data_IF_212697502132
#
_entry.id   IF_212697502132
#
_cell.length_a   1.000
_cell.length_b   1.000
_cell.length_c   1.000
_cell.angle_alpha   90.00
_cell.angle_beta   90.00
_cell.angle_gamma   90.00
#
_symmetry.space_group_name_H-M   'P 1'
#
loop_
_entity.id
_entity.type
_entity.pdbx_description
1 polymer ?
#
# COMPACT_ATOMS: atom_id res chain seq x y z
N UNK A 1 -2.85 -13.93 17.74
CA UNK A 1 -2.28 -14.93 16.93
C UNK A 1 -4.24 -14.80 16.13
N UNK A 2 -3.75 -15.07 14.84
CA UNK A 2 -4.76 -14.57 13.83
C UNK A 2 -5.79 -16.04 13.55
N UNK A 3 -6.69 -15.87 13.53
CA UNK A 3 -7.44 -16.96 13.34
C UNK A 3 -8.45 -16.82 11.81
N UNK A 4 -8.34 -17.49 10.75
CA UNK A 4 -9.17 -17.82 9.49
C UNK A 4 -10.10 -18.87 9.35
N UNK A 5 -11.23 -18.46 9.30
CA UNK A 5 -11.93 -19.90 8.90
C UNK A 5 -12.77 -19.81 7.55
N UNK A 6 -12.34 -21.12 7.26
CA UNK A 6 -12.53 -21.77 5.65
C UNK A 6 -13.13 -22.88 5.37
N UNK A 7 -14.03 -23.14 4.85
CA UNK A 7 -14.73 -24.15 4.97
C UNK A 7 -14.55 -25.17 3.83
N UNK A 8 -13.93 -24.91 2.79
CA UNK A 8 -13.03 -25.32 1.54
C UNK A 8 -11.75 -24.95 1.12
N UNK A 9 -10.69 -25.26 0.57
CA UNK A 9 -10.02 -25.10 -0.02
C UNK A 9 -10.01 -23.89 -1.04
N UNK A 10 -11.05 -24.18 -1.49
CA UNK A 10 -11.29 -23.27 -3.18
C UNK A 10 -11.98 -22.42 -2.28
N UNK A 11 -12.25 -21.32 -1.34
CA UNK A 11 -12.84 -20.34 -0.84
C UNK A 11 -11.51 -19.46 -0.41
N UNK A 12 -10.55 -19.69 -0.27
CA UNK A 12 -9.15 -19.42 0.38
C UNK A 12 -8.30 -18.82 -0.70
N UNK A 13 -8.80 -19.10 -2.25
CA UNK A 13 -7.87 -18.61 -3.56
C UNK A 13 -9.45 -17.78 -4.42
N UNK A 14 -8.31 -17.07 -5.24
CA UNK A 14 -9.36 -16.61 -6.44
C UNK A 14 -10.25 -17.19 -7.39
N UNK A 15 -11.34 -17.66 -7.49
CA UNK A 15 -12.12 -18.70 -8.17
C UNK A 15 -11.81 -17.91 -9.68
N UNK A 16 -11.43 -16.86 -9.73
CA UNK A 16 -11.20 -16.66 -11.64
C UNK A 16 -9.98 -16.34 -11.87
N UNK A 17 -9.09 -17.40 -10.71
CA UNK A 17 -7.10 -17.51 -10.95
C UNK A 17 -7.37 -18.93 -10.94
N UNK A 18 -7.04 -19.42 -12.24
CA UNK A 18 -6.88 -20.59 -12.85
C UNK A 18 -5.34 -21.41 -12.09
N UNK A 19 -4.83 -20.87 -11.93
CA UNK A 19 -3.28 -21.26 -10.87
C UNK A 19 -3.52 -21.97 -9.48
N UNK A 20 -5.02 -21.40 -8.79
CA UNK A 20 -5.00 -21.50 -7.51
C UNK A 20 -3.90 -20.72 -6.45
N UNK A 21 -2.91 -20.05 -6.81
CA UNK A 21 -2.03 -19.27 -6.26
C UNK A 21 -2.59 -17.44 -5.84
N UNK A 22 -3.38 -17.14 -6.29
CA UNK A 22 -3.68 -16.16 -5.93
C UNK A 22 -5.23 -16.33 -4.84
N UNK A 23 -4.88 -15.74 -3.53
CA UNK A 23 -6.24 -15.53 -2.51
C UNK A 23 -7.01 -14.79 -2.73
N UNK A 24 -8.33 -14.80 -2.24
CA UNK A 24 -9.34 -14.31 -2.65
C UNK A 24 -9.55 -12.97 -1.60
N UNK A 25 -9.97 -12.21 -2.65
CA UNK A 25 -10.47 -10.84 -2.24
C UNK A 25 -11.07 -10.41 -0.30
N UNK A 26 -11.55 -11.69 -0.17
CA UNK A 26 -12.10 -11.63 1.07
C UNK A 26 -11.30 -11.76 2.66
N UNK A 27 -10.51 -12.80 2.18
CA UNK A 27 -9.18 -13.65 2.82
C UNK A 27 -8.09 -12.54 3.07
N UNK A 28 -7.79 -11.68 1.41
CA UNK A 28 -6.59 -10.44 1.60
C UNK A 28 -7.60 -9.14 2.37
N UNK A 29 -8.86 -9.00 2.70
CA UNK A 29 -9.07 -8.06 3.08
C UNK A 29 -8.89 -8.04 4.51
N UNK A 30 -9.26 -9.41 4.86
CA UNK A 30 -9.60 -9.97 6.74
C UNK A 30 -8.09 -9.55 6.88
N UNK A 31 -7.17 -10.39 6.66
CA UNK A 31 -5.63 -10.40 6.73
C UNK A 31 -5.20 -8.40 6.58
N UNK A 32 -5.63 -7.75 5.34
CA UNK A 32 -5.40 -6.09 5.97
C UNK A 32 -5.85 -5.49 7.06
N UNK A 33 -6.74 -6.07 7.81
CA UNK A 33 -7.59 -5.55 8.49
C UNK A 33 -7.10 -5.92 10.02
N UNK A 34 -6.14 -7.10 10.14
CA UNK A 34 -5.03 -7.61 11.25
C UNK A 34 -3.59 -6.73 10.89
N UNK A 35 -3.10 -6.08 9.87
CA UNK A 35 -2.08 -5.36 9.48
C UNK A 35 -2.42 -4.50 10.90
N UNK A 36 -3.67 -3.67 10.70
CA UNK A 36 -3.97 -3.00 11.55
C UNK A 36 -3.46 -3.12 13.08
N UNK A 37 -4.02 -3.69 13.60
CA UNK A 37 -3.80 -4.02 14.76
C UNK A 37 -2.63 -4.66 14.89
N UNK A 38 -1.72 -5.55 14.29
CA UNK A 38 -0.95 -5.81 14.65
C UNK A 38 0.39 -4.67 15.34
N UNK A 39 -0.28 -3.71 14.28
CA UNK A 39 0.89 -2.60 14.42
C UNK A 39 0.60 -1.95 16.42
N UNK A 40 -0.83 -2.07 16.57
CA UNK A 40 -0.97 -2.15 18.39
C UNK A 40 0.33 -2.92 18.82
N UNK A 41 0.36 -4.39 18.87
CA UNK A 41 0.56 -5.04 19.37
C UNK A 41 1.30 -6.14 18.86
N UNK A 42 3.03 -5.81 18.29
CA UNK A 42 3.58 -6.64 17.15
C UNK A 42 4.52 -8.16 18.18
N UNK A 43 3.71 -7.92 19.61
CA UNK A 43 4.68 -9.32 20.20
C UNK A 43 3.75 -10.56 20.50
N UNK A 44 1.61 -10.40 19.35
CA UNK A 44 1.04 -11.32 19.91
C UNK A 44 0.48 -12.08 18.73
N UNK A 45 1.40 -11.85 17.70
CA UNK A 45 1.06 -12.47 16.08
C UNK A 45 2.24 -13.50 15.47
N UNK A 46 2.58 -14.43 15.93
CA UNK A 46 3.28 -15.17 14.96
C UNK A 46 3.04 -16.24 14.32
N UNK A 47 1.43 -16.26 14.70
CA UNK A 47 0.85 -17.77 13.65
C UNK A 47 -0.67 -16.92 13.03
N UNK A 48 -0.57 -17.43 11.74
CA UNK A 48 -2.09 -17.81 11.55
C UNK A 48 -2.37 -19.16 11.22
N UNK A 49 -3.82 -19.29 12.28
CA UNK A 49 -4.58 -20.46 12.01
C UNK A 49 -5.71 -20.30 11.17
N UNK A 50 -5.73 -21.56 10.14
CA UNK A 50 -6.89 -21.68 9.12
C UNK A 50 -7.48 -22.84 10.13
N UNK A 51 -8.95 -22.60 10.12
CA UNK A 51 -9.54 -23.78 10.17
C UNK A 51 -10.40 -23.96 9.33
N UNK A 52 -9.90 -25.40 9.20
CA UNK A 52 -10.93 -26.42 7.53
C UNK A 52 -11.61 -27.61 8.04
N UNK A 53 -12.71 -27.64 7.23
CA UNK A 53 -13.17 -29.24 7.38
C UNK A 53 -12.19 -29.64 6.65
N UNK A 54 -12.21 -29.74 5.24
CA UNK A 54 -11.60 -30.47 4.21
C UNK A 54 -9.85 -30.61 4.73
N UNK A 55 -9.66 -31.33 3.39
CA UNK A 55 -7.96 -31.24 3.43
C UNK A 55 -7.73 -29.85 2.93
N UNK A 56 -6.12 -29.26 3.43
CA UNK A 56 -6.33 -27.60 3.07
C UNK A 56 -5.10 -28.14 3.03
N UNK A 57 -4.03 -27.79 1.61
CA UNK A 57 -2.56 -27.62 1.71
C UNK A 57 -1.92 -26.35 2.59
N UNK A 58 -1.46 -26.72 3.46
CA UNK A 58 -0.33 -25.15 4.26
C UNK A 58 0.11 -24.88 3.47
N UNK A 59 1.05 -25.71 2.58
CA UNK A 59 2.56 -24.79 2.38
C UNK A 59 1.95 -24.28 0.89
N UNK A 60 1.16 -24.81 0.01
CA UNK A 60 0.52 -23.80 -1.23
C UNK A 60 -0.02 -22.77 -0.49
N UNK A 61 -0.84 -22.20 0.83
CA UNK A 61 -1.61 -21.32 1.37
C UNK A 61 -0.53 -20.11 1.64
N UNK A 62 0.80 -21.09 2.22
CA UNK A 62 2.01 -19.81 2.95
C UNK A 62 2.44 -19.54 1.73
N UNK A 63 3.05 -20.03 0.54
CA UNK A 63 3.20 -19.57 -0.27
C UNK A 63 2.37 -18.18 -1.38
N UNK A 64 1.11 -18.63 -1.40
CA UNK A 64 -0.09 -17.87 -1.95
C UNK A 64 -0.34 -16.53 -0.96
N UNK A 65 -0.15 -16.66 0.54
CA UNK A 65 -0.12 -15.50 0.87
C UNK A 65 1.45 -14.59 0.83
N UNK A 66 2.71 -15.41 0.67
CA UNK A 66 3.57 -14.76 0.66
C UNK A 66 3.90 -13.70 -0.61
N UNK A 67 3.40 -14.49 -2.04
CA UNK A 67 3.12 -14.06 -3.03
C UNK A 67 2.11 -12.60 -3.36
N UNK A 68 1.31 -12.75 -2.10
CA UNK A 68 0.11 -11.83 -2.03
C UNK A 68 0.90 -10.25 -1.13
N UNK A 69 1.54 -10.69 -0.48
CA UNK A 69 2.65 -10.11 0.12
C UNK A 69 3.51 -9.04 -0.15
N UNK A 70 4.19 -9.58 -1.42
CA UNK A 70 5.17 -9.08 -2.48
C UNK A 70 4.38 -8.76 -3.52
N UNK A 71 3.44 -9.03 -4.12
CA UNK A 71 2.42 -8.13 -4.63
C UNK A 71 2.08 -6.97 -4.49
N UNK A 72 1.89 -6.56 -3.07
CA UNK A 72 1.48 -5.56 -2.31
C UNK A 72 2.65 -4.51 -2.31
N UNK A 73 3.68 -5.29 -1.64
CA UNK A 73 5.10 -4.39 -1.65
C UNK A 73 5.32 -3.73 -2.75
N UNK A 74 5.02 -4.43 -3.88
CA UNK A 74 5.99 -4.04 -5.23
C UNK A 74 4.50 -2.93 -5.60
N UNK A 75 3.41 -2.94 -5.01
CA UNK A 75 2.38 -2.47 -5.84
C UNK A 75 2.50 -0.57 -5.12
N UNK A 76 3.16 -0.95 -3.89
CA UNK A 76 3.39 0.43 -3.13
C UNK A 76 4.65 0.60 -3.44
N UNK A 77 5.94 -0.03 -3.68
CA UNK A 77 7.16 0.92 -4.03
C UNK A 77 6.90 1.33 -5.63
N UNK A 78 6.02 0.58 -6.38
CA UNK A 78 5.57 1.68 -7.75
C UNK A 78 4.79 2.75 -7.19
N UNK A 79 3.87 2.99 -6.31
CA UNK A 79 3.38 4.04 -5.98
C UNK A 79 3.64 5.18 -5.29
N UNK A 80 5.41 4.73 -4.43
CA UNK A 80 6.39 5.68 -3.87
C UNK A 80 6.86 6.35 -5.22
N UNK A 81 7.43 5.13 -5.80
CA UNK A 81 8.32 5.99 -7.19
C UNK A 81 7.51 7.13 -7.69
N UNK A 82 6.07 6.64 -8.08
CA UNK A 82 5.43 7.48 -9.20
C UNK A 82 4.82 8.91 -8.52
N UNK A 83 4.43 8.61 -7.04
CA UNK A 83 4.42 9.70 -6.10
C UNK A 83 5.99 10.85 -6.27
N UNK A 84 7.40 10.42 -6.32
CA UNK A 84 8.43 11.05 -5.79
C UNK A 84 8.80 11.64 -7.75
N UNK A 85 8.16 10.94 -8.95
CA UNK A 85 8.32 11.61 -10.00
C UNK A 85 7.27 12.97 -9.80
N UNK A 86 5.95 12.21 -9.74
CA UNK A 86 5.11 13.79 -10.25
C UNK A 86 5.57 14.86 -8.81
N UNK A 87 6.44 14.91 -7.41
CA UNK A 87 6.90 15.63 -6.53
C UNK A 87 8.35 16.67 -7.09
N UNK A 88 8.86 15.64 -8.19
CA UNK A 88 10.47 16.27 -8.82
C UNK A 88 9.41 17.30 -9.94
N UNK A 89 8.17 16.51 -10.96
CA UNK A 89 7.86 17.53 -11.71
C UNK A 89 7.26 18.79 -11.26
N UNK A 90 6.14 18.62 -9.80
CA UNK A 90 5.73 19.90 -9.21
C UNK A 90 6.58 20.70 -8.71
N UNK A 91 7.78 20.15 -8.26
CA UNK A 91 9.45 21.03 -7.93
C UNK A 91 9.54 21.85 -9.51
N UNK A 92 10.10 21.39 -10.53
CA UNK A 92 10.24 21.88 -11.91
C UNK A 92 9.69 22.79 -12.15
N UNK A 93 8.43 23.06 -12.22
CA UNK A 93 6.86 23.48 -12.79
C UNK A 93 6.99 24.67 -11.54
N UNK A 94 7.19 24.58 -10.26
CA UNK A 94 7.40 25.71 -9.34
C UNK A 94 8.42 26.47 -9.65
N UNK A 95 9.45 26.12 -10.14
CA UNK A 95 10.64 26.91 -10.14
C UNK A 95 10.57 27.57 -11.23
N UNK A 96 10.27 27.03 -12.51
CA UNK A 96 10.04 27.60 -13.68
C UNK A 96 9.22 28.87 -13.79
N UNK A 97 7.98 28.57 -13.04
CA UNK A 97 7.11 29.71 -12.85
C UNK A 97 7.45 30.66 -11.98
N UNK A 98 8.31 30.16 -10.91
CA UNK A 98 9.22 31.20 -10.20
C UNK A 98 9.80 32.37 -10.74
N UNK A 99 10.79 31.76 -12.19
CA UNK A 99 11.73 32.49 -12.62
C UNK A 99 11.13 33.31 -13.65
N UNK A 100 9.90 32.59 -14.33
CA UNK A 100 8.77 33.37 -14.87
C UNK A 100 8.17 34.58 -14.29
N UNK A 101 7.76 34.21 -13.73
CA UNK A 101 7.04 35.44 -12.49
C UNK A 101 7.66 36.07 -12.02
N UNK A 102 9.20 35.93 -11.94
CA UNK A 102 10.53 37.25 -11.88
C UNK A 102 10.70 37.87 -13.02
N UNK A 103 10.72 37.23 -14.41
CA UNK A 103 10.98 38.17 -15.63
C UNK A 103 9.42 38.81 -15.55
N UNK A 104 8.38 38.50 -15.54
CA UNK A 104 6.98 39.08 -15.92
C UNK A 104 7.21 40.00 -14.75
N UNK A 105 7.36 39.68 -14.01
CA UNK A 105 7.35 41.28 -12.72
C UNK A 105 8.13 42.55 -13.01
N UNK A 106 8.84 42.30 -13.98
CA UNK A 106 9.28 43.71 -14.79
C UNK A 106 8.43 44.11 -15.48
N UNK A 107 7.58 43.37 -16.17
CA UNK A 107 6.99 44.09 -17.95
C UNK A 107 5.14 43.82 -17.27
N UNK A 108 4.82 43.09 -16.18
CA UNK A 108 2.92 42.51 -16.08
C UNK A 108 2.50 43.46 -14.99
N UNK A 109 1.37 43.51 -15.06
CA UNK A 109 0.52 44.73 -14.51
C UNK A 109 0.06 43.08 -12.85
N UNK A 110 -0.13 43.72 -11.74
CA UNK A 110 -0.04 42.92 -10.56
C UNK A 110 -1.14 41.39 -10.51
N UNK A 111 -2.43 41.22 -11.28
CA UNK A 111 -3.02 40.50 -11.42
C UNK A 111 -2.26 38.99 -11.64
N UNK A 112 -1.40 39.27 -12.90
CA UNK A 112 -1.42 38.30 -13.34
C UNK A 112 0.10 37.22 -12.70
N UNK A 113 0.88 38.22 -11.77
CA UNK A 113 1.59 37.55 -11.06
C UNK A 113 1.28 37.08 -9.60
N UNK A 114 -0.15 37.36 -9.50
CA UNK A 114 -1.12 37.01 -8.29
C UNK A 114 -1.60 35.45 -8.70
N UNK A 115 -2.06 35.42 -9.95
CA UNK A 115 -2.34 34.24 -10.48
C UNK A 115 -0.76 33.23 -10.80
N UNK A 116 0.01 33.02 -11.35
CA UNK A 116 1.51 32.78 -11.36
C UNK A 116 2.32 32.10 -9.73
N UNK A 117 1.84 33.35 -9.00
CA UNK A 117 2.01 33.31 -7.41
C UNK A 117 0.83 31.50 -6.52
N UNK A 118 -0.37 31.85 -7.02
CA UNK A 118 -1.62 31.24 -6.72
C UNK A 118 -0.77 29.77 -7.36
N UNK A 119 -0.95 29.35 -8.58
CA UNK A 119 -0.76 28.07 -8.91
C UNK A 119 1.12 27.57 -8.28
N UNK A 120 1.70 28.19 -7.94
CA UNK A 120 2.96 27.98 -7.76
C UNK A 120 2.40 27.16 -5.85
N UNK A 121 2.02 28.09 -5.77
CA UNK A 121 1.42 27.53 -3.62
C UNK A 121 0.53 26.19 -3.68
N UNK A 122 0.04 26.16 -4.63
CA UNK A 122 -1.15 24.92 -4.65
C UNK A 122 -0.09 23.62 -5.07
N UNK A 123 0.85 23.70 -6.49
CA UNK A 123 1.93 22.85 -6.46
C UNK A 123 3.01 22.53 -5.57
N UNK A 124 3.15 23.65 -4.82
CA UNK A 124 4.63 23.21 -3.39
C UNK A 124 3.46 22.42 -2.62
N UNK A 125 2.39 23.00 -2.10
CA UNK A 125 1.70 22.07 -1.19
C UNK A 125 0.86 20.71 -1.70
N UNK A 126 0.84 20.55 -2.80
CA UNK A 126 0.45 19.21 -2.95
C UNK A 126 1.89 18.20 -3.27
N UNK A 127 3.29 19.24 -3.95
CA UNK A 127 4.26 18.02 -3.05
C UNK A 127 4.69 17.84 -2.07
N UNK A 128 4.58 18.97 -0.97
CA UNK A 128 4.57 18.71 0.39
C UNK A 128 3.76 17.73 0.78
N UNK A 129 2.45 17.87 0.92
CA UNK A 129 1.46 16.59 1.09
C UNK A 129 1.75 15.25 0.70
N UNK A 130 2.26 15.01 -0.50
CA UNK A 130 2.52 13.88 -1.13
C UNK A 130 4.30 13.75 0.20
N UNK A 131 5.14 14.05 -0.22
CA UNK A 131 5.71 14.24 0.66
C UNK A 131 5.63 13.46 2.00
N UNK A 132 5.31 14.78 2.78
CA UNK A 132 4.58 14.53 4.48
C UNK A 132 3.86 13.78 5.23
N UNK A 133 3.15 13.08 3.85
CA UNK A 133 1.96 12.57 4.57
C UNK A 133 1.65 11.35 3.64
N UNK A 134 1.47 11.01 2.57
CA UNK A 134 1.03 10.02 1.24
C UNK A 134 2.47 9.08 1.60
N UNK A 135 3.94 9.44 1.15
CA UNK A 135 4.80 8.36 1.12
C UNK A 135 4.96 7.69 2.58
N UNK A 136 5.08 8.94 3.79
CA UNK A 136 5.29 8.29 5.12
C UNK A 136 4.36 6.97 5.55
N UNK A 137 2.54 6.99 4.95
CA UNK A 137 2.28 6.32 4.85
C UNK A 137 1.59 5.17 4.17
N UNK A 138 2.68 5.46 3.48
CA UNK A 138 2.76 4.13 1.99
C UNK A 138 3.92 3.59 2.84
N UNK A 139 4.74 3.96 3.46
CA UNK A 139 5.93 3.44 3.65
C UNK A 139 5.71 2.53 5.17
N UNK A 140 4.92 3.23 6.09
CA UNK A 140 3.90 2.62 7.26
C UNK A 140 3.35 1.16 6.55
N UNK A 141 2.44 1.30 6.08
CA UNK A 141 1.71 0.54 5.15
C UNK A 141 2.88 -0.59 4.92
N UNK A 142 3.86 -0.56 4.13
CA UNK A 142 4.93 -1.62 3.62
C UNK A 142 5.19 -2.04 4.93
N UNK A 143 5.82 -1.45 6.23
CA UNK A 143 6.30 -2.15 7.50
C UNK A 143 5.08 -2.85 7.71
N UNK A 144 3.70 -2.80 7.61
CA UNK A 144 2.94 -3.72 8.58
C UNK A 144 2.58 -4.88 7.62
N UNK A 145 3.29 -4.93 6.36
CA UNK A 145 2.87 -6.39 5.96
C UNK A 145 4.22 -7.53 5.65
N UNK A 146 5.43 -6.74 6.31
CA UNK A 146 6.01 -7.66 6.27
C UNK A 146 6.38 -9.01 7.78
N UNK A 147 5.71 -8.59 9.02
CA UNK A 147 5.56 -9.58 9.35
C UNK A 147 4.67 -10.83 8.62
N UNK A 148 3.76 -10.88 8.07
CA UNK A 148 2.97 -11.52 7.09
C UNK A 148 4.35 -12.68 6.31
N UNK A 149 4.82 -12.33 6.05
CA UNK A 149 6.29 -13.40 5.48
C UNK A 149 6.74 -13.97 6.51
N UNK A 150 6.70 -13.93 7.46
CA UNK A 150 7.78 -14.70 9.01
C UNK A 150 6.49 -15.35 9.28
N UNK A 151 5.27 -14.87 9.43
CA UNK A 151 4.23 -15.56 10.22
C UNK A 151 4.26 -17.62 10.07
N UNK A 152 4.22 -17.87 11.07
CA UNK A 152 3.74 -19.62 10.68
C UNK A 152 2.82 -19.60 10.39
N UNK A 153 2.10 -20.69 9.39
CA UNK A 153 1.04 -20.88 9.10
C UNK A 153 0.47 -22.57 9.70
N UNK A 154 -1.06 -22.36 10.51
CA UNK A 154 -0.91 -23.86 10.92
C UNK A 154 -2.54 -24.13 10.52
N UNK A 155 -3.02 -24.84 9.97
CA UNK A 155 -4.13 -25.68 9.85
C UNK A 155 -4.79 -26.37 10.60
N UNK A 156 -5.99 -26.02 11.07
CA UNK A 156 -6.27 -26.89 12.32
C UNK A 156 -7.58 -27.73 11.63
N UNK A 157 -8.26 -28.91 11.43
CA UNK A 157 -9.00 -29.61 10.57
C UNK A 157 -10.17 -29.68 12.16
N UNK A 158 -11.38 -28.46 11.71
CA UNK A 158 -12.79 -28.96 12.29
C UNK A 158 -13.19 -30.45 11.76
N UNK A 159 -13.50 -31.19 13.40
CA UNK A 159 -14.09 -31.70 13.43
C UNK A 159 -15.86 -32.29 13.27
#
# INVERSE_FOLDING_TARGET
MIRLRVEKESDFYNSLDPSNMRISEDVYAYLKTFCIEIEAQPELHDTIQILCSEPFDAERAKQSLVDAVDREQKRIDYQIMTNRRRMRVAYLIGAALSVLGFWLAKLLDIVVLQMISFLGTIAARDAFTIQMKINPDLERLKRYTEPFRRMKLEVIREK
#
